data_IF_347612277159
#
_entry.id   IF_347612277159
#
_cell.length_a   1.000
_cell.length_b   1.000
_cell.length_c   1.000
_cell.angle_alpha   90.00
_cell.angle_beta   90.00
_cell.angle_gamma   90.00
#
_symmetry.space_group_name_H-M   'P 1'
#
loop_
_entity.id
_entity.type
_entity.pdbx_description
1 polymer ?
#
# COMPACT_ATOMS: atom_id res chain seq x y z
N UNK A 1 -1.29 19.44 -7.83
CA UNK A 1 -1.44 17.73 -8.02
C UNK A 1 -2.56 17.44 -9.11
N UNK A 2 -2.03 16.54 -10.55
CA UNK A 2 -3.10 16.52 -11.75
C UNK A 2 -3.59 14.99 -11.29
N UNK A 3 -3.32 14.51 -10.48
CA UNK A 3 -3.85 13.15 -10.27
C UNK A 3 -3.98 12.68 -8.63
N UNK A 4 -5.55 12.34 -8.44
CA UNK A 4 -5.71 12.56 -6.63
C UNK A 4 -6.68 11.44 -6.90
N UNK A 5 -6.63 10.63 -5.76
CA UNK A 5 -7.80 10.19 -5.42
C UNK A 5 -8.75 11.10 -4.40
N UNK A 6 -10.35 10.17 -4.55
CA UNK A 6 -11.18 10.84 -3.14
C UNK A 6 -10.75 11.27 -2.08
N UNK A 7 -10.47 10.79 -1.63
CA UNK A 7 -9.71 10.32 0.04
C UNK A 7 -8.82 11.97 0.08
N UNK A 8 -7.75 12.18 -0.66
CA UNK A 8 -6.86 13.23 -0.63
C UNK A 8 -8.45 14.32 -1.15
N UNK A 9 -8.87 14.33 -1.69
CA UNK A 9 -10.05 15.49 -2.29
C UNK A 9 -10.67 16.03 -0.95
N UNK A 10 -11.23 14.99 -0.22
CA UNK A 10 -11.88 15.16 0.80
C UNK A 10 -11.39 16.01 1.74
N UNK A 11 -9.74 15.54 1.73
CA UNK A 11 -8.90 15.96 3.09
C UNK A 11 -8.29 17.30 2.70
N UNK A 12 -8.89 17.83 1.33
CA UNK A 12 -7.67 19.34 0.98
C UNK A 12 -8.69 20.31 0.78
N UNK A 13 -10.27 19.97 0.66
CA UNK A 13 -11.08 21.10 0.29
C UNK A 13 -12.47 20.90 1.20
N UNK A 14 -13.02 22.01 1.20
CA UNK A 14 -13.96 22.10 2.46
C UNK A 14 -15.36 21.81 1.38
N UNK A 15 -15.96 20.91 1.79
CA UNK A 15 -16.97 21.00 1.63
C UNK A 15 -18.42 20.91 2.65
N UNK A 16 -19.16 21.63 2.17
CA UNK A 16 -20.46 21.77 2.84
C UNK A 16 -21.08 20.17 2.91
N UNK A 17 -21.17 19.69 1.57
CA UNK A 17 -21.67 18.15 1.57
C UNK A 17 -20.79 17.43 0.52
N UNK A 18 -20.48 16.02 1.15
CA UNK A 18 -19.81 14.96 0.28
C UNK A 18 -20.41 14.98 -1.11
N UNK A 19 -21.67 15.00 -0.97
CA UNK A 19 -22.38 14.98 -2.21
C UNK A 19 -22.31 15.61 -3.68
N UNK A 20 -21.78 17.26 -3.16
CA UNK A 20 -21.44 18.11 -4.10
C UNK A 20 -20.19 17.68 -4.70
N UNK A 21 -19.12 17.40 -4.30
CA UNK A 21 -17.97 16.34 -4.39
C UNK A 21 -17.96 15.92 -5.78
N UNK A 22 -18.89 14.96 -5.13
CA UNK A 22 -19.07 13.80 -6.47
C UNK A 22 -20.21 14.50 -7.66
N UNK A 23 -20.80 15.07 -7.48
CA UNK A 23 -21.05 15.72 -8.69
C UNK A 23 -20.69 16.58 -9.59
N UNK A 24 -19.83 17.07 -8.94
CA UNK A 24 -18.05 18.47 -9.86
C UNK A 24 -17.79 17.03 -10.15
N UNK A 25 -16.98 16.13 -9.74
CA UNK A 25 -15.52 15.08 -10.33
C UNK A 25 -16.02 14.97 -11.64
N UNK A 26 -16.97 14.99 -12.15
CA UNK A 26 -17.24 14.34 -13.68
C UNK A 26 -16.29 15.77 -14.56
N UNK A 27 -16.94 16.80 -14.15
CA UNK A 27 -16.29 18.35 -14.59
C UNK A 27 -15.21 18.59 -14.47
N UNK A 28 -13.91 17.89 -13.39
CA UNK A 28 -13.22 18.32 -13.33
C UNK A 28 -11.78 16.64 -13.74
N UNK A 29 -12.53 16.02 -14.10
CA UNK A 29 -11.54 14.91 -15.45
C UNK A 29 -12.12 14.03 -15.72
N UNK A 30 -11.09 13.09 -15.67
CA UNK A 30 -11.33 11.20 -15.71
C UNK A 30 -10.79 10.31 -14.69
N UNK A 31 -11.55 9.15 -15.01
CA UNK A 31 -9.88 8.29 -14.19
C UNK A 31 -10.36 6.97 -15.54
N UNK A 32 -9.24 5.85 -14.94
CA UNK A 32 -9.10 4.95 -15.07
C UNK A 32 -10.15 3.82 -14.47
N UNK A 33 -10.49 2.71 -15.33
CA UNK A 33 -11.22 1.71 -14.74
C UNK A 33 -10.63 0.74 -14.17
N UNK A 34 -9.45 0.57 -14.63
CA UNK A 34 -8.40 -0.16 -14.30
C UNK A 34 -7.20 -0.12 -14.80
N UNK A 35 -5.71 -0.44 -13.89
CA UNK A 35 -4.29 -0.44 -14.15
C UNK A 35 -3.93 0.57 -12.88
N UNK A 36 -2.61 1.06 -13.13
CA UNK A 36 -1.91 1.23 -11.72
C UNK A 36 -2.41 2.98 -11.63
N UNK A 37 -3.01 3.67 -12.12
CA UNK A 37 -3.82 4.92 -11.69
C UNK A 37 -5.32 4.99 -11.57
N UNK A 38 -6.22 3.55 -11.23
CA UNK A 38 -7.22 3.34 -11.01
C UNK A 38 -7.77 3.91 -9.54
N UNK A 39 -8.77 4.32 -9.29
CA UNK A 39 -9.55 4.76 -8.53
C UNK A 39 -8.79 6.16 -7.85
N UNK A 40 -8.27 7.00 -9.37
CA UNK A 40 -8.01 8.32 -9.04
C UNK A 40 -8.40 9.43 -10.43
N UNK A 41 -8.91 10.47 -9.43
CA UNK A 41 -9.22 11.21 -10.60
C UNK A 41 -8.02 11.89 -10.91
N UNK A 42 -8.06 12.28 -12.39
CA UNK A 42 -7.12 12.59 -13.65
C UNK A 42 -7.44 13.86 -14.36
N UNK A 43 -6.68 15.39 -13.91
CA UNK A 43 -7.32 16.22 -14.64
C UNK A 43 -7.31 16.37 -16.07
N UNK A 44 -8.22 16.67 -16.61
CA UNK A 44 -8.10 16.79 -18.22
C UNK A 44 -6.57 17.52 -18.70
N UNK A 45 -6.77 17.05 -19.86
CA UNK A 45 -5.30 17.05 -20.94
C UNK A 45 -3.79 16.83 -20.22
N UNK A 46 -4.53 16.07 -18.92
CA UNK A 46 -2.79 15.13 -18.15
C UNK A 46 -3.28 14.12 -18.86
N UNK A 47 -2.15 12.97 -19.13
CA UNK A 47 -1.96 11.38 -19.63
C UNK A 47 -1.16 11.14 -18.98
N UNK A 48 -0.86 10.19 -17.65
CA UNK A 48 -0.03 10.03 -17.01
C UNK A 48 1.07 8.71 -17.77
N UNK A 49 0.43 7.83 -18.55
CA UNK A 49 0.93 6.57 -19.62
C UNK A 49 2.32 7.40 -20.44
N UNK A 50 2.24 8.84 -20.49
CA UNK A 50 3.40 9.37 -21.49
C UNK A 50 4.35 10.05 -20.26
N UNK A 51 4.51 10.10 -19.30
CA UNK A 51 6.00 10.73 -18.21
C UNK A 51 6.05 9.98 -17.03
N UNK A 52 7.39 9.38 -16.81
CA UNK A 52 7.86 8.34 -15.92
C UNK A 52 7.62 9.26 -14.75
N UNK A 53 7.48 10.62 -14.73
CA UNK A 53 7.78 11.50 -13.31
C UNK A 53 5.83 11.19 -12.92
N UNK A 54 5.13 10.99 -13.55
CA UNK A 54 3.87 10.30 -13.24
C UNK A 54 3.63 8.93 -12.48
N UNK A 55 4.63 8.14 -12.22
CA UNK A 55 4.59 7.46 -11.63
C UNK A 55 3.97 7.41 -10.08
N UNK A 56 4.31 8.67 -9.26
CA UNK A 56 4.52 9.30 -7.82
C UNK A 56 2.99 8.88 -7.82
N UNK A 57 2.18 9.39 -8.86
CA UNK A 57 0.39 9.47 -8.34
C UNK A 57 -0.09 7.67 -8.74
N UNK A 58 0.68 6.92 -9.08
CA UNK A 58 -0.07 5.38 -9.12
C UNK A 58 -0.51 5.26 -7.78
N UNK A 59 -1.68 4.37 -8.08
CA UNK A 59 -2.25 3.69 -6.88
C UNK A 59 -1.77 2.33 -6.49
N UNK A 60 -1.93 2.45 -4.62
CA UNK A 60 -1.35 0.87 -4.62
C UNK A 60 -3.16 0.55 -3.45
N UNK A 61 -3.91 -0.77 -4.02
CA UNK A 61 -4.71 -1.10 -3.35
C UNK A 61 -4.00 -2.28 -2.56
N UNK A 62 -4.92 -2.01 -1.55
CA UNK A 62 -4.24 -3.54 0.00
C UNK A 62 -5.80 -3.74 0.32
N UNK A 63 -6.15 -4.69 -0.04
CA UNK A 63 -7.40 -5.78 0.98
C UNK A 63 -7.44 -5.87 2.02
N UNK A 64 -7.56 -5.48 3.23
CA UNK A 64 -7.15 -5.51 4.49
C UNK A 64 -8.45 -5.81 5.23
N UNK A 65 -8.26 -6.74 6.43
CA UNK A 65 -9.56 -6.76 7.32
C UNK A 65 -8.39 -5.71 8.46
N UNK A 66 -8.96 -4.97 9.60
CA UNK A 66 -9.11 -4.32 10.18
C UNK A 66 -9.38 -4.75 11.60
N UNK A 67 -9.86 -6.03 11.54
CA UNK A 67 -9.96 -6.67 12.91
C UNK A 67 -8.95 -7.08 13.39
N UNK A 68 -8.99 -6.78 14.57
CA UNK A 68 -7.95 -7.09 15.16
C UNK A 68 -7.54 -8.85 15.56
N UNK A 69 -6.44 -9.58 15.87
CA UNK A 69 -6.99 -10.64 16.05
C UNK A 69 -6.59 -10.96 17.55
N UNK A 70 -7.45 -11.22 17.95
CA UNK A 70 -7.65 -11.19 20.01
C UNK A 70 -7.58 -12.54 20.16
N UNK A 71 -6.30 -12.62 20.77
CA UNK A 71 -6.48 -13.83 21.96
C UNK A 71 -7.84 -14.21 22.84
N UNK A 72 -8.04 -15.58 22.44
CA UNK A 72 -9.13 -16.02 23.04
C UNK A 72 -9.77 -15.89 24.38
N UNK A 73 -8.46 -15.72 25.14
CA UNK A 73 -8.62 -15.31 26.78
C UNK A 73 -8.72 -13.99 27.08
N UNK A 74 -8.48 -12.92 25.79
CA UNK A 74 -9.32 -11.09 25.83
C UNK A 74 -10.53 -11.55 25.43
N UNK A 75 -10.67 -12.04 24.30
CA UNK A 75 -12.28 -12.17 23.79
C UNK A 75 -13.05 -12.74 25.07
N UNK A 76 -12.73 -13.51 25.57
CA UNK A 76 -13.48 -14.13 27.22
C UNK A 76 -13.97 -13.15 28.23
N UNK A 77 -12.79 -12.10 28.41
CA UNK A 77 -12.35 -11.26 29.11
C UNK A 77 -13.51 -9.78 28.82
N UNK A 78 -13.68 -9.88 27.36
CA UNK A 78 -14.57 -8.60 27.02
C UNK A 78 -16.00 -8.82 26.54
N UNK A 79 -16.54 -8.22 27.54
CA UNK A 79 -18.27 -8.01 27.54
C UNK A 79 -18.55 -7.79 25.97
N UNK A 80 -20.08 -8.07 26.05
CA UNK A 80 -20.87 -7.84 24.47
C UNK A 80 -20.28 -6.29 24.44
N UNK A 81 -19.90 -5.63 23.67
CA UNK A 81 -19.89 -3.95 23.09
C UNK A 81 -18.78 -2.86 24.16
N UNK A 82 -17.53 -4.21 24.28
CA UNK A 82 -16.59 -2.70 24.73
C UNK A 82 -15.67 -2.24 23.10
N UNK A 83 -15.54 -0.98 23.15
CA UNK A 83 -14.83 -0.74 21.78
C UNK A 83 -13.24 -1.00 22.66
N UNK A 84 -12.89 -1.64 21.65
CA UNK A 84 -11.02 -1.54 21.53
C UNK A 84 -10.54 -0.40 21.11
N UNK A 85 -10.14 0.47 22.10
CA UNK A 85 -9.24 1.72 21.62
C UNK A 85 -7.79 1.21 21.19
N UNK A 86 -7.94 0.90 19.86
CA UNK A 86 -6.69 0.33 19.19
C UNK A 86 -5.37 1.46 19.42
N UNK A 87 -4.11 1.39 19.92
CA UNK A 87 -3.44 2.26 19.99
C UNK A 87 -2.61 3.04 18.90
N UNK A 88 -3.16 2.59 17.94
CA UNK A 88 -2.83 2.96 16.15
C UNK A 88 -3.80 3.38 15.13
N UNK A 89 -5.33 3.47 15.66
CA UNK A 89 -5.96 3.87 15.00
C UNK A 89 -5.83 5.57 15.05
N UNK A 90 -6.19 6.35 13.80
CA UNK A 90 -5.91 7.84 13.54
C UNK A 90 -6.96 8.15 14.08
N UNK A 91 -7.37 9.19 14.42
CA UNK A 91 -8.80 9.85 14.96
C UNK A 91 -9.68 10.04 13.67
N UNK A 92 -10.93 10.42 13.86
CA UNK A 92 -11.81 10.40 12.96
C UNK A 92 -11.74 11.77 12.68
N UNK A 93 -11.88 12.33 11.19
CA UNK A 93 -11.58 13.16 10.45
C UNK A 93 -10.44 13.98 10.24
N UNK A 94 -9.46 13.22 10.39
CA UNK A 94 -7.94 13.38 10.62
C UNK A 94 -7.83 13.73 8.55
N UNK A 95 -7.07 14.80 8.56
CA UNK A 95 -6.85 15.25 7.53
C UNK A 95 -5.53 14.37 6.60
N UNK A 96 -5.02 14.55 7.54
CA UNK A 96 -3.48 13.42 6.82
C UNK A 96 -4.16 12.03 6.87
N UNK A 97 -4.88 11.68 7.07
CA UNK A 97 -5.83 10.14 6.84
C UNK A 97 -5.17 9.46 5.61
N UNK A 98 -5.33 10.54 4.58
CA UNK A 98 -4.68 9.67 3.17
C UNK A 98 -2.89 9.49 3.07
N UNK A 99 -2.46 10.17 3.94
CA UNK A 99 -0.89 9.94 4.22
C UNK A 99 -0.60 8.33 4.74
N UNK A 100 0.61 7.88 4.30
CA UNK A 100 0.93 6.47 4.82
C UNK A 100 2.01 6.39 5.43
N UNK A 101 2.26 6.67 6.63
CA UNK A 101 3.44 6.63 7.50
C UNK A 101 4.19 5.63 8.30
N UNK A 102 3.67 4.52 7.88
CA UNK A 102 3.70 3.00 8.79
C UNK A 102 3.11 2.59 10.13
N UNK A 103 2.96 4.03 10.94
CA UNK A 103 2.72 4.29 12.05
C UNK A 103 1.17 4.21 12.64
N UNK A 104 0.55 4.61 11.45
CA UNK A 104 -0.79 4.77 11.92
C UNK A 104 -2.29 3.99 10.78
N UNK A 105 -3.59 3.87 11.02
CA UNK A 105 -4.05 2.97 10.89
C UNK A 105 -5.01 3.95 10.58
N UNK A 106 -5.68 4.02 8.94
CA UNK A 106 -6.82 4.84 8.63
C UNK A 106 -8.01 3.90 7.76
N UNK A 107 -8.70 2.87 8.36
CA UNK A 107 -9.24 2.01 7.83
C UNK A 107 -10.74 2.30 6.48
N UNK A 108 -10.56 3.90 6.48
CA UNK A 108 -11.56 4.64 5.92
C UNK A 108 -11.49 4.09 4.12
N UNK A 109 -10.13 3.81 3.84
CA UNK A 109 -9.67 3.68 2.50
C UNK A 109 -9.03 2.84 2.23
N UNK A 110 -8.52 1.65 1.79
CA UNK A 110 -7.50 1.04 1.67
C UNK A 110 -6.71 1.18 0.20
N UNK A 111 -7.22 2.39 -0.32
CA UNK A 111 -6.05 2.83 -1.47
C UNK A 111 -5.06 4.20 -0.63
N UNK A 112 -3.72 4.23 -1.87
CA UNK A 112 -2.65 5.17 -1.23
C UNK A 112 -2.17 5.43 -2.35
N UNK A 113 -1.87 6.67 -2.62
CA UNK A 113 -1.08 7.07 -4.01
C UNK A 113 0.48 6.59 -3.53
N UNK A 114 1.05 6.64 -3.99
CA UNK A 114 2.48 6.68 -4.32
C UNK A 114 3.56 7.92 -3.34
N UNK A 115 2.99 8.90 -3.67
CA UNK A 115 3.20 9.96 -3.15
C UNK A 115 3.07 10.25 -1.93
N UNK A 116 1.89 9.65 -1.50
CA UNK A 116 1.40 9.98 0.15
C UNK A 116 2.12 8.84 0.86
N UNK A 117 2.99 8.01 0.42
CA UNK A 117 4.17 7.42 1.32
C UNK A 117 5.37 8.32 1.54
N UNK A 118 4.95 8.27 2.81
CA UNK A 118 5.95 8.92 3.93
C UNK A 118 6.93 7.89 4.96
N UNK A 119 6.43 7.01 4.62
CA UNK A 119 7.85 5.87 5.42
C UNK A 119 9.06 5.80 4.95
N UNK A 120 10.37 5.79 5.60
CA UNK A 120 11.13 6.07 5.23
C UNK A 120 12.11 5.11 4.31
N UNK A 121 11.59 3.60 4.94
CA UNK A 121 12.35 2.79 4.18
C UNK A 121 11.52 2.41 2.67
N UNK A 122 10.32 2.85 3.03
CA UNK A 122 9.31 2.61 1.68
C UNK A 122 9.83 3.94 0.42
N UNK A 123 10.26 4.83 0.99
CA UNK A 123 10.49 5.89 0.40
C UNK A 123 11.78 5.42 0.00
N UNK A 124 13.13 4.77 0.32
CA UNK A 124 14.14 4.61 -0.42
C UNK A 124 13.97 3.34 -1.62
N UNK A 125 12.55 2.26 -1.40
CA UNK A 125 12.43 1.64 -2.66
C UNK A 125 11.49 2.31 -3.75
N UNK A 126 10.53 3.60 -3.37
CA UNK A 126 10.41 4.22 -3.86
C UNK A 126 11.02 5.25 -5.06
N UNK A 127 12.20 5.80 -4.33
CA UNK A 127 13.28 6.04 -5.27
C UNK A 127 14.03 5.69 -6.11
N UNK A 128 13.87 4.11 -6.27
CA UNK A 128 14.18 3.75 -7.60
C UNK A 128 14.92 4.52 -8.81
N UNK A 129 15.56 4.02 -9.29
CA UNK A 129 16.04 4.72 -10.84
C UNK A 129 15.41 3.65 -11.46
N UNK A 130 15.26 2.32 -11.68
CA UNK A 130 15.19 0.95 -12.42
C UNK A 130 13.39 1.54 -12.72
N UNK A 131 13.58 2.29 -13.91
CA UNK A 131 12.03 2.39 -14.19
C UNK A 131 11.46 2.06 -15.81
N UNK A 132 10.80 2.05 -16.24
CA UNK A 132 10.39 1.50 -17.73
C UNK A 132 10.22 3.11 -18.31
N UNK A 133 10.63 2.81 -19.28
CA UNK A 133 10.67 4.04 -20.41
C UNK A 133 8.54 3.95 -20.57
N UNK A 134 8.29 2.86 -20.75
CA UNK A 134 6.58 3.06 -21.28
C UNK A 134 5.76 2.48 -19.96
N UNK A 135 5.16 2.99 -19.87
CA UNK A 135 3.81 2.60 -18.56
C UNK A 135 3.68 1.06 -19.36
N UNK A 136 4.08 0.23 -18.18
CA UNK A 136 2.99 -1.25 -18.07
C UNK A 136 2.03 -0.92 -17.45
N UNK A 137 0.86 -2.03 -18.30
CA UNK A 137 -0.79 -2.05 -17.76
C UNK A 137 -0.95 -2.16 -16.62
N UNK A 138 -0.12 -3.20 -15.86
CA UNK A 138 -0.59 -3.65 -14.55
C UNK A 138 0.16 -3.17 -13.66
N UNK A 139 1.51 -2.54 -13.74
CA UNK A 139 2.57 -2.12 -12.80
C UNK A 139 2.62 -0.20 -13.19
N UNK A 140 2.51 0.29 -14.21
CA UNK A 140 2.27 1.63 -14.50
C UNK A 140 4.42 1.88 -14.85
N UNK A 141 5.08 2.48 -14.35
CA UNK A 141 6.68 2.53 -14.69
C UNK A 141 7.45 2.03 -13.76
N UNK A 142 6.98 1.80 -12.68
CA UNK A 142 7.59 0.79 -11.95
C UNK A 142 7.76 -0.96 -12.32
N UNK A 143 8.75 -1.30 -12.01
CA UNK A 143 9.11 -2.96 -12.19
C UNK A 143 8.30 -3.35 -10.98
N UNK A 144 7.83 -5.19 -11.72
CA UNK A 144 7.06 -5.54 -10.33
C UNK A 144 7.62 -6.30 -9.49
N UNK A 145 9.24 -6.41 -9.31
CA UNK A 145 9.78 -6.55 -7.73
C UNK A 145 9.37 -5.18 -7.18
N UNK A 146 9.30 -3.58 -7.82
CA UNK A 146 9.17 -2.63 -6.96
C UNK A 146 8.02 -2.32 -6.20
N UNK A 147 7.05 -2.77 -7.29
CA UNK A 147 5.60 -2.48 -6.39
C UNK A 147 5.20 -4.21 -5.64
N UNK A 148 6.06 -4.92 -5.59
CA UNK A 148 5.81 -6.08 -5.07
C UNK A 148 6.30 -5.92 -3.47
N UNK A 149 7.59 -5.28 -3.53
CA UNK A 149 8.20 -5.07 -2.63
C UNK A 149 7.24 -3.94 -1.48
N UNK A 150 6.71 -2.85 -2.08
CA UNK A 150 5.91 -1.71 -1.92
C UNK A 150 4.51 -2.54 -1.03
N UNK A 151 4.15 -3.34 -1.46
CA UNK A 151 3.07 -3.71 -1.49
C UNK A 151 3.30 -4.94 -0.14
N UNK A 152 4.25 -5.42 -0.26
CA UNK A 152 4.65 -6.53 1.19
C UNK A 152 4.84 -5.58 2.39
N UNK A 153 5.69 -4.81 2.25
CA UNK A 153 5.74 -4.41 3.30
C UNK A 153 5.17 -3.17 3.60
N UNK A 154 3.80 -2.64 3.02
CA UNK A 154 2.79 -1.55 3.13
C UNK A 154 1.67 -2.62 4.60
N UNK A 155 1.50 -3.71 3.68
CA UNK A 155 0.79 -4.75 4.16
C UNK A 155 1.04 -5.50 5.34
N UNK A 156 2.47 -5.51 5.61
CA UNK A 156 2.70 -6.13 6.75
C UNK A 156 2.73 -4.96 7.81
N UNK A 157 3.40 -3.90 7.73
CA UNK A 157 2.96 -2.95 8.58
C UNK A 157 2.11 -2.71 9.15
N UNK A 158 0.98 -2.33 7.64
CA UNK A 158 -0.74 -2.45 8.63
C UNK A 158 -0.97 -3.35 9.36
N UNK A 159 -0.76 -4.71 9.23
CA UNK A 159 -1.08 -6.23 10.30
C UNK A 159 -0.34 -6.09 11.04
N UNK A 160 0.95 -5.47 11.34
CA UNK A 160 1.13 -5.43 12.92
C UNK A 160 1.02 -4.43 13.81
N UNK A 161 0.57 -3.05 12.81
CA UNK A 161 -0.27 -1.89 13.64
C UNK A 161 -1.58 -2.52 14.15
N UNK A 162 -2.17 -3.24 13.27
CA UNK A 162 -3.58 -3.85 13.43
C UNK A 162 -3.62 -4.65 14.77
N UNK A 163 -2.29 -5.63 15.00
CA UNK A 163 -2.08 -6.18 16.36
C UNK A 163 -1.34 -5.70 17.08
N UNK A 164 -1.45 -4.29 17.12
CA UNK A 164 -0.75 -3.45 18.14
C UNK A 164 0.93 -3.19 18.37
N UNK A 165 1.00 -3.94 17.36
CA UNK A 165 2.96 -3.88 17.04
C UNK A 165 3.13 -2.85 16.06
N UNK A 166 4.66 -2.63 16.12
CA UNK A 166 4.95 -1.71 15.16
C UNK A 166 6.23 -2.75 14.58
N UNK A 167 6.62 -2.63 13.34
CA UNK A 167 7.50 -3.36 12.34
C UNK A 167 8.78 -3.12 12.64
N UNK A 168 9.99 -3.89 12.73
CA UNK A 168 11.09 -3.19 12.83
C UNK A 168 11.50 -3.16 11.18
N UNK A 169 12.36 -2.24 10.52
CA UNK A 169 12.18 -2.00 9.61
C UNK A 169 13.70 -2.76 9.10
N UNK A 170 14.60 -3.60 9.73
CA UNK A 170 15.34 -4.71 9.93
C UNK A 170 15.09 -5.51 9.32
N UNK A 171 13.51 -6.22 9.52
CA UNK A 171 13.12 -7.48 9.10
C UNK A 171 12.76 -7.11 7.12
N UNK A 172 12.85 -6.01 6.81
CA UNK A 172 12.67 -6.11 5.31
C UNK A 172 14.19 -5.71 4.56
N UNK A 173 15.13 -5.83 5.23
CA UNK A 173 16.48 -6.10 4.68
C UNK A 173 16.54 -6.60 3.28
N UNK A 174 16.50 -8.08 3.76
CA UNK A 174 16.50 -8.99 2.69
C UNK A 174 15.27 -9.15 1.43
N UNK A 175 14.29 -8.32 1.71
CA UNK A 175 13.11 -7.92 1.28
C UNK A 175 13.64 -6.89 0.39
N UNK A 176 14.21 -5.72 0.71
CA UNK A 176 14.55 -4.66 0.36
C UNK A 176 15.65 -4.80 -0.84
N UNK A 177 16.49 -5.87 -0.48
CA UNK A 177 17.65 -6.30 -1.58
C UNK A 177 16.91 -7.27 -2.73
N UNK A 178 15.92 -7.45 -3.05
CA UNK A 178 15.61 -7.85 -3.90
C UNK A 178 15.76 -6.91 -5.27
N UNK A 179 15.97 -7.85 -6.65
CA UNK A 179 15.72 -7.03 -7.98
C UNK A 179 14.36 -6.64 -8.14
N UNK A 180 14.67 -5.52 -8.60
CA UNK A 180 13.05 -4.63 -9.03
C UNK A 180 12.47 -5.02 -10.19
N UNK A 181 13.38 -6.22 -11.06
CA UNK A 181 12.60 -6.62 -11.98
C UNK A 181 12.70 -8.39 -11.57
N UNK A 182 11.43 -9.13 -11.52
CA UNK A 182 11.51 -10.20 -11.30
C UNK A 182 10.94 -10.76 -12.36
N UNK A 183 11.87 -11.92 -12.97
CA UNK A 183 10.90 -12.92 -14.12
C UNK A 183 11.08 -13.93 -13.16
N UNK A 184 9.91 -14.80 -13.37
CA UNK A 184 9.89 -16.21 -13.25
C UNK A 184 10.97 -17.10 -13.67
N UNK A 185 11.09 -18.11 -13.35
CA UNK A 185 12.22 -18.86 -14.08
C UNK A 185 11.33 -20.05 -14.64
N UNK A 186 11.81 -19.66 -16.04
CA UNK A 186 10.63 -20.83 -17.03
C UNK A 186 11.43 -22.33 -17.20
N UNK A 187 11.57 -22.75 -16.38
CA UNK A 187 12.36 -24.37 -16.17
C UNK A 187 11.34 -25.39 -15.16
N UNK A 188 11.63 -26.74 -15.11
CA UNK A 188 11.63 -27.63 -13.82
C UNK A 188 12.30 -27.15 -12.94
N UNK A 189 11.72 -26.82 -12.13
CA UNK A 189 11.90 -26.75 -10.40
C UNK A 189 12.82 -27.84 -10.32
N UNK A 190 14.59 -27.26 -10.40
CA UNK A 190 15.38 -28.00 -10.12
C UNK A 190 16.44 -26.98 -9.32
N UNK A 191 16.19 -27.66 -8.00
CA UNK A 191 16.94 -27.31 -7.05
C UNK A 191 18.03 -26.04 -6.57
N UNK A 192 17.53 -24.73 -7.58
CA UNK A 192 19.13 -23.77 -7.17
C UNK A 192 17.59 -22.36 -6.74
N UNK A 193 17.83 -21.60 -5.76
CA UNK A 193 18.58 -21.59 -4.91
C UNK A 193 18.38 -20.70 -3.50
N UNK A 194 18.85 -21.63 -2.53
CA UNK A 194 18.00 -21.03 -1.16
C UNK A 194 18.96 -19.83 -0.62
N UNK A 195 18.95 -19.00 -1.59
CA UNK A 195 20.13 -17.85 -1.02
C UNK A 195 19.40 -16.62 -0.06
N UNK A 196 17.93 -16.52 -0.15
CA UNK A 196 17.48 -15.63 0.42
C UNK A 196 16.45 -16.36 1.52
N UNK A 197 16.63 -17.61 1.66
CA UNK A 197 16.12 -18.02 3.34
C UNK A 197 17.27 -18.01 4.47
N UNK A 198 17.60 -16.86 4.58
CA UNK A 198 17.76 -16.51 6.13
C UNK A 198 16.76 -16.87 7.02
N UNK A 199 16.72 -17.88 7.81
CA UNK A 199 15.74 -18.39 8.89
C UNK A 199 15.15 -16.76 9.47
N UNK A 200 14.07 -16.10 8.95
CA UNK A 200 13.35 -15.09 9.68
C UNK A 200 13.52 -15.41 10.54
N UNK A 201 13.84 -14.67 11.99
CA UNK A 201 13.90 -15.18 13.15
C UNK A 201 12.82 -15.67 13.63
N UNK A 202 12.82 -17.02 14.14
CA UNK A 202 11.77 -17.27 15.09
C UNK A 202 10.66 -16.74 15.71
N UNK A 203 9.89 -15.77 14.89
CA UNK A 203 8.17 -16.57 15.70
C UNK A 203 7.47 -16.74 14.21
N UNK A 204 6.57 -17.66 14.07
CA UNK A 204 5.91 -17.76 13.00
C UNK A 204 4.63 -16.61 12.74
N UNK A 205 4.85 -15.84 12.47
CA UNK A 205 3.56 -15.08 11.97
C UNK A 205 4.10 -15.09 10.12
N UNK A 206 2.50 -14.59 9.52
CA UNK A 206 1.97 -15.07 8.20
C UNK A 206 3.46 -14.72 7.31
N UNK A 207 4.11 -13.81 7.48
CA UNK A 207 5.00 -13.69 6.58
C UNK A 207 5.81 -14.61 5.69
N UNK A 208 6.23 -15.83 6.08
CA UNK A 208 6.70 -17.25 5.20
C UNK A 208 5.63 -17.56 4.25
N UNK A 209 4.15 -17.37 4.60
CA UNK A 209 3.29 -18.28 3.70
C UNK A 209 2.78 -17.35 2.32
N UNK A 210 3.28 -16.35 2.48
CA UNK A 210 2.55 -15.52 1.49
C UNK A 210 4.23 -15.45 0.15
N UNK A 211 4.95 -15.65 0.86
CA UNK A 211 6.11 -15.73 -0.18
C UNK A 211 6.33 -17.18 -0.94
N UNK A 212 5.27 -18.11 -0.81
CA UNK A 212 5.24 -19.56 -0.71
C UNK A 212 3.66 -19.29 -1.88
N UNK A 213 2.83 -18.31 -1.78
CA UNK A 213 1.82 -18.49 -2.57
C UNK A 213 2.53 -17.50 -4.06
N UNK A 214 3.39 -16.89 -4.05
CA UNK A 214 4.30 -16.30 -5.80
C UNK A 214 4.76 -17.66 -6.18
N UNK A 215 4.71 -18.75 -6.03
CA UNK A 215 5.21 -20.00 -6.38
C UNK A 215 3.95 -20.48 -7.37
#
# INVERSE_FOLDING_TARGET
RPILTFRVLRNTVEFDNVSNLYEALPFCGYAFRDGPWKDALIAFDFDPRYNPRSRIYQTIALEMSYDPILAPDVVKSMGDGMQISLPYFGAEGDLNSHIFSGRTIHPESQIWQICDITDVLLRRVISTTALRHRACQKTGFYHNGTIAKIMIIMRDKLECLRDGCVASDHDYECLVGMPDIYQPVEGPVSSVSSRCFLPVGTTYSRKGAFLWSMV
#
